data_IF_255257661696
#
_entry.id   IF_255257661696
#
_cell.length_a   1.000
_cell.length_b   1.000
_cell.length_c   1.000
_cell.angle_alpha   90.00
_cell.angle_beta   90.00
_cell.angle_gamma   90.00
#
_symmetry.space_group_name_H-M   'P 1'
#
loop_
_entity.id
_entity.type
_entity.pdbx_description
1 polymer ?
#
# COMPACT_ATOMS: atom_id res chain seq x y z
N UNK A 1 -16.34 -32.35 -7.17
CA UNK A 1 -15.63 -32.98 -6.00
C UNK A 1 -15.88 -34.48 -5.86
N UNK A 2 -16.88 -35.35 -6.05
CA UNK A 2 -16.79 -36.23 -6.08
C UNK A 2 -15.73 -37.71 -6.29
N UNK A 3 -14.77 -36.92 -7.04
CA UNK A 3 -13.10 -37.45 -8.11
C UNK A 3 -12.34 -36.70 -6.88
N UNK A 4 -12.29 -35.95 -6.30
CA UNK A 4 -10.86 -35.31 -5.78
C UNK A 4 -10.35 -36.28 -4.57
N UNK A 5 -8.85 -36.66 -4.23
CA UNK A 5 -8.27 -37.11 -3.69
C UNK A 5 -7.11 -36.33 -3.48
N UNK A 6 -6.70 -35.99 -1.82
CA UNK A 6 -5.97 -35.29 -1.21
C UNK A 6 -4.92 -36.75 -1.46
N UNK A 7 -3.33 -35.67 -1.76
CA UNK A 7 -2.00 -36.66 -1.43
C UNK A 7 -1.80 -36.50 -0.18
N UNK A 8 -2.06 -35.64 0.59
CA UNK A 8 -2.00 -36.08 1.81
C UNK A 8 -3.35 -35.29 2.83
N UNK A 9 -2.77 -36.11 4.25
CA UNK A 9 -4.23 -35.90 5.01
C UNK A 9 -3.51 -35.92 6.62
N UNK A 10 -3.89 -34.82 7.31
CA UNK A 10 -3.43 -34.64 8.36
C UNK A 10 -4.64 -33.77 9.58
N UNK A 11 -4.60 -34.67 10.86
CA UNK A 11 -6.21 -33.80 11.26
C UNK A 11 -4.71 -32.93 12.49
N UNK A 12 -5.61 -31.35 12.73
CA UNK A 12 -5.07 -30.48 13.30
C UNK A 12 -5.86 -30.03 14.74
N UNK A 13 -4.61 -30.00 15.93
CA UNK A 13 -5.15 -29.79 17.29
C UNK A 13 -4.87 -28.41 17.39
N UNK A 14 -5.48 -27.55 18.46
CA UNK A 14 -5.57 -26.02 18.91
C UNK A 14 -4.21 -26.13 18.73
N UNK A 15 -3.53 -25.01 18.42
CA UNK A 15 -2.17 -24.11 17.84
C UNK A 15 -1.10 -24.75 17.08
N UNK A 16 -1.78 -25.83 16.36
CA UNK A 16 -0.99 -26.51 14.52
C UNK A 16 -1.14 -24.92 13.94
N UNK A 17 -0.51 -24.99 13.21
CA UNK A 17 -0.47 -24.36 11.92
C UNK A 17 -0.14 -25.19 10.44
N UNK A 18 -0.93 -24.99 9.78
CA UNK A 18 -1.12 -25.09 8.34
C UNK A 18 -0.61 -24.16 6.98
N UNK A 19 0.33 -24.02 6.76
CA UNK A 19 0.84 -23.26 5.49
C UNK A 19 0.56 -23.99 4.22
N UNK A 20 -0.31 -23.41 3.16
CA UNK A 20 -0.83 -23.63 2.11
C UNK A 20 -0.21 -22.83 1.08
N UNK A 21 0.55 -23.27 0.06
CA UNK A 21 1.23 -22.14 -1.17
C UNK A 21 0.23 -22.39 -1.89
N UNK A 22 0.20 -20.77 -2.95
CA UNK A 22 -0.74 -20.44 -4.02
C UNK A 22 -0.83 -21.76 -5.21
N UNK A 23 -1.94 -22.45 -5.36
CA UNK A 23 -1.98 -23.20 -6.21
C UNK A 23 -2.48 -24.41 -5.83
N UNK A 24 -2.58 -24.62 -3.99
CA UNK A 24 -2.73 -25.96 -3.57
C UNK A 24 -4.56 -26.25 -2.77
N UNK A 25 -5.01 -27.31 -3.61
CA UNK A 25 -6.14 -27.90 -3.32
C UNK A 25 -5.97 -28.11 -1.89
N UNK A 26 -7.03 -27.85 -1.38
CA UNK A 26 -7.42 -28.56 0.05
C UNK A 26 -9.23 -28.31 0.33
N UNK A 27 -9.12 -29.35 1.24
CA UNK A 27 -10.34 -29.44 1.82
C UNK A 27 -10.09 -29.97 3.45
N UNK A 28 -11.33 -29.02 4.13
CA UNK A 28 -11.19 -28.63 5.51
C UNK A 28 -12.63 -29.08 5.73
N UNK A 29 -12.54 -30.30 6.73
CA UNK A 29 -13.77 -30.79 7.36
C UNK A 29 -13.80 -30.95 8.85
N UNK A 30 -14.32 -30.11 9.36
CA UNK A 30 -14.48 -29.78 10.79
C UNK A 30 -14.50 -31.50 11.79
N UNK A 31 -14.18 -32.17 12.51
CA UNK A 31 -14.86 -33.27 13.13
C UNK A 31 -15.51 -32.74 14.28
N UNK A 32 -14.95 -31.70 14.92
CA UNK A 32 -16.05 -31.32 15.79
C UNK A 32 -16.22 -30.08 15.87
N UNK A 33 -16.89 -29.37 17.11
CA UNK A 33 -17.14 -28.13 17.46
C UNK A 33 -15.89 -26.94 17.18
N UNK A 34 -14.93 -26.53 16.03
CA UNK A 34 -13.81 -25.81 15.65
C UNK A 34 -14.22 -24.30 15.31
N UNK A 35 -13.07 -23.74 15.20
CA UNK A 35 -12.62 -22.54 14.76
C UNK A 35 -11.14 -22.44 14.12
N UNK A 36 -11.35 -22.07 12.89
CA UNK A 36 -10.47 -22.05 12.24
C UNK A 36 -9.48 -20.69 12.18
N UNK A 37 -8.52 -19.84 12.19
CA UNK A 37 -8.47 -18.93 11.33
C UNK A 37 -7.24 -18.93 10.23
N UNK A 38 -7.84 -18.15 9.46
CA UNK A 38 -7.17 -18.22 7.72
C UNK A 38 -6.42 -16.73 7.91
N UNK A 39 -4.94 -16.73 8.16
CA UNK A 39 -4.44 -15.91 7.92
C UNK A 39 -3.59 -15.94 6.29
N UNK A 40 -4.49 -14.99 5.21
CA UNK A 40 -4.37 -14.78 3.91
C UNK A 40 -3.41 -13.72 3.84
N UNK A 41 -2.27 -13.88 2.54
CA UNK A 41 -1.39 -13.25 2.14
C UNK A 41 -1.56 -12.45 1.08
N UNK A 42 -1.40 -11.76 0.23
CA UNK A 42 -2.11 -11.11 -0.93
C UNK A 42 -0.37 -10.72 -1.85
N UNK A 43 -0.76 -11.23 -3.29
CA UNK A 43 0.19 -10.31 -4.22
C UNK A 43 -1.03 -9.79 -5.44
N UNK A 44 -0.47 -8.94 -6.15
CA UNK A 44 -1.27 -8.06 -7.41
C UNK A 44 -1.18 -9.23 -8.24
N UNK A 45 -2.34 -8.98 -9.49
CA UNK A 45 -2.00 -9.91 -10.63
C UNK A 45 -1.40 -8.65 -11.54
N UNK A 46 -1.41 -9.58 -12.58
CA UNK A 46 -0.78 -8.99 -13.84
C UNK A 46 -1.83 -7.46 -14.44
N UNK A 47 -2.94 -8.02 -14.14
CA UNK A 47 -4.34 -6.98 -14.65
C UNK A 47 -4.53 -5.93 -13.62
N UNK A 48 -4.10 -5.97 -12.25
CA UNK A 48 -4.04 -4.90 -11.17
C UNK A 48 -2.75 -3.97 -11.52
N UNK A 49 -1.58 -5.11 -11.66
CA UNK A 49 -0.51 -3.76 -12.16
C UNK A 49 -0.87 -2.90 -13.29
N UNK A 50 -1.02 -3.53 -14.42
CA UNK A 50 -1.18 -2.48 -15.69
C UNK A 50 -2.63 -1.60 -15.86
N UNK A 51 -3.59 -2.24 -14.84
CA UNK A 51 -4.73 -1.01 -14.72
C UNK A 51 -4.58 -0.15 -14.02
N UNK A 52 -4.23 -0.80 -12.54
CA UNK A 52 -3.60 0.22 -11.53
C UNK A 52 -2.68 1.27 -11.83
N UNK A 53 -1.69 0.85 -12.44
CA UNK A 53 -0.60 1.87 -12.45
C UNK A 53 -0.84 2.92 -13.57
N UNK A 54 -1.35 2.48 -14.92
CA UNK A 54 -1.90 2.73 -16.28
C UNK A 54 -2.76 3.96 -15.41
N UNK A 55 -3.55 3.71 -14.40
CA UNK A 55 -4.80 4.90 -14.30
C UNK A 55 -4.15 6.30 -13.22
N UNK A 56 -2.93 5.65 -12.08
CA UNK A 56 -2.48 6.33 -11.62
C UNK A 56 -1.59 7.08 -12.76
N UNK A 57 -1.12 6.94 -13.33
CA UNK A 57 -0.18 7.80 -14.49
C UNK A 57 -1.06 8.55 -15.15
N UNK A 58 -2.15 8.40 -15.75
CA UNK A 58 -3.41 9.25 -16.29
C UNK A 58 -4.16 10.52 -15.36
N UNK A 59 -4.15 9.78 -13.76
CA UNK A 59 -4.49 10.87 -13.09
C UNK A 59 -3.78 12.22 -13.28
N UNK A 60 -2.03 12.39 -13.67
CA UNK A 60 -1.67 13.20 -13.39
C UNK A 60 -1.89 14.41 -14.36
N UNK A 61 -1.25 15.03 -14.44
CA UNK A 61 -1.60 17.12 -15.20
C UNK A 61 -0.77 16.62 -16.85
N UNK A 62 0.00 16.02 -16.93
CA UNK A 62 1.00 15.62 -18.32
C UNK A 62 0.13 14.70 -18.95
N UNK A 63 -0.48 14.01 -18.39
CA UNK A 63 -1.68 13.04 -19.10
C UNK A 63 -2.43 13.63 -20.53
N UNK A 64 -2.61 14.51 -20.38
CA UNK A 64 -3.56 15.42 -21.42
C UNK A 64 -2.63 15.94 -22.43
N UNK A 65 -1.21 15.60 -22.60
CA UNK A 65 -1.03 15.87 -23.52
C UNK A 65 -0.92 15.37 -24.75
N UNK A 66 -0.95 15.99 -25.86
CA UNK A 66 -1.65 15.56 -27.06
C UNK A 66 0.12 14.78 -27.90
N UNK A 67 -0.08 13.49 -27.95
CA UNK A 67 1.02 13.27 -29.10
C UNK A 67 0.84 13.95 -30.50
N UNK A 68 2.01 14.45 -30.94
CA UNK A 68 2.47 15.64 -32.33
C UNK A 68 2.74 14.61 -33.42
N UNK A 69 2.65 14.65 -34.45
CA UNK A 69 3.72 14.10 -35.60
C UNK A 69 3.58 14.44 -36.79
N UNK A 70 4.54 15.89 -36.12
CA UNK A 70 5.18 16.90 -36.88
C UNK A 70 6.01 16.37 -38.25
N UNK A 71 6.46 15.20 -38.32
CA UNK A 71 6.86 14.86 -39.79
C UNK A 71 6.46 13.84 -40.14
N UNK A 72 5.10 13.59 -39.88
CA UNK A 72 3.80 12.79 -40.58
C UNK A 72 4.37 12.90 -42.54
N UNK A 73 4.45 11.98 -42.96
CA UNK A 73 4.94 11.64 -44.23
C UNK A 73 3.31 11.23 -44.87
N UNK A 74 3.25 11.56 -46.11
CA UNK A 74 1.59 10.80 -47.04
C UNK A 74 2.41 9.52 -47.58
N UNK A 75 1.69 8.77 -47.28
CA UNK A 75 1.59 6.79 -47.06
C UNK A 75 0.56 6.62 -48.76
N UNK A 76 1.32 5.78 -49.30
CA UNK A 76 0.95 5.67 -50.44
C UNK A 76 -0.75 4.70 -50.56
N UNK A 77 -0.91 3.83 -49.39
CA UNK A 77 -2.22 3.60 -48.62
C UNK A 77 -2.70 4.19 -47.29
N UNK A 78 -3.79 5.08 -47.38
CA UNK A 78 -4.05 5.67 -46.55
C UNK A 78 -4.87 5.25 -45.28
N UNK A 79 -4.61 3.86 -45.51
CA UNK A 79 -5.45 2.96 -44.30
C UNK A 79 -3.98 2.53 -43.58
N UNK A 80 -3.01 2.74 -44.34
CA UNK A 80 -1.78 2.13 -43.79
C UNK A 80 -1.70 2.69 -42.13
N UNK A 81 -1.12 1.73 -41.01
CA UNK A 81 -0.48 2.12 -40.21
C UNK A 81 1.04 1.42 -39.91
N UNK A 82 2.09 3.10 -40.56
CA UNK A 82 3.13 2.26 -41.06
C UNK A 82 3.86 1.99 -39.13
N UNK A 83 5.02 0.68 -39.40
CA UNK A 83 5.81 0.28 -38.59
C UNK A 83 6.01 1.59 -37.37
N UNK A 84 6.47 2.31 -37.88
CA UNK A 84 7.42 3.74 -37.36
C UNK A 84 6.14 4.32 -36.61
N UNK A 85 5.26 4.25 -36.44
CA UNK A 85 3.64 4.85 -35.91
C UNK A 85 3.71 3.73 -34.41
N UNK A 86 3.62 2.28 -34.86
CA UNK A 86 3.76 1.48 -33.70
C UNK A 86 4.99 1.99 -32.80
N UNK A 87 6.25 2.11 -33.68
CA UNK A 87 7.37 2.31 -32.56
C UNK A 87 7.34 3.09 -31.85
N UNK A 88 7.27 4.58 -32.09
CA UNK A 88 6.79 5.44 -31.45
C UNK A 88 5.89 5.74 -30.36
N UNK A 89 4.48 4.92 -30.57
CA UNK A 89 3.40 4.90 -29.57
C UNK A 89 4.44 3.62 -28.18
N UNK A 90 5.24 2.93 -28.68
CA UNK A 90 5.92 1.32 -27.83
C UNK A 90 6.74 2.52 -26.64
N UNK A 91 7.22 3.82 -27.76
CA UNK A 91 8.27 4.45 -26.79
C UNK A 91 8.24 5.15 -25.77
N UNK A 92 6.90 5.61 -26.30
CA UNK A 92 5.96 6.92 -25.07
C UNK A 92 5.60 5.84 -24.11
N UNK A 93 4.83 4.76 -24.57
CA UNK A 93 4.56 4.27 -23.51
C UNK A 93 5.88 3.24 -22.75
N UNK A 94 6.76 3.15 -23.00
CA UNK A 94 8.18 2.48 -22.27
C UNK A 94 8.32 3.70 -21.73
N UNK A 95 8.86 4.96 -22.33
CA UNK A 95 9.01 5.89 -21.18
C UNK A 95 8.42 6.21 -19.99
N UNK A 96 6.90 6.71 -20.10
CA UNK A 96 5.75 6.41 -18.95
C UNK A 96 5.84 5.52 -17.69
N UNK A 97 6.08 4.54 -18.25
CA UNK A 97 6.05 2.92 -17.89
C UNK A 97 7.52 2.58 -16.67
N UNK A 98 8.86 3.26 -17.59
CA UNK A 98 10.02 2.90 -16.82
C UNK A 98 10.03 3.67 -15.81
N UNK A 99 9.19 4.94 -15.75
CA UNK A 99 9.53 5.48 -14.13
C UNK A 99 9.40 5.05 -13.00
N UNK A 100 10.26 4.45 -12.53
CA UNK A 100 10.49 4.08 -10.75
C UNK A 100 9.99 4.84 -9.68
N UNK A 101 9.97 6.09 -9.72
CA UNK A 101 9.33 6.44 -8.40
C UNK A 101 7.78 6.41 -8.74
N UNK A 102 7.26 7.20 -9.52
CA UNK A 102 5.77 6.86 -9.91
C UNK A 102 5.32 5.61 -9.67
N UNK A 103 5.87 4.21 -10.06
CA UNK A 103 5.58 2.82 -9.63
C UNK A 103 5.94 2.92 -8.43
N UNK A 104 7.10 3.32 -7.79
CA UNK A 104 6.96 3.41 -6.35
C UNK A 104 5.79 3.52 -5.37
N UNK A 105 5.60 4.91 -5.76
CA UNK A 105 4.65 5.84 -4.65
C UNK A 105 3.21 4.94 -5.15
N UNK A 106 2.75 4.48 -6.63
CA UNK A 106 1.68 4.47 -6.56
C UNK A 106 1.46 2.92 -5.97
N UNK A 107 2.44 2.03 -6.33
CA UNK A 107 2.74 0.46 -5.60
C UNK A 107 2.37 0.78 -3.94
N UNK A 108 3.16 1.21 -2.92
CA UNK A 108 2.85 1.79 -2.08
C UNK A 108 1.52 2.06 -1.69
N UNK A 109 0.86 3.25 -1.88
CA UNK A 109 -0.59 3.06 -1.86
C UNK A 109 -1.48 2.14 -2.32
N UNK A 110 -1.34 1.39 -3.24
CA UNK A 110 -2.08 0.17 -3.77
C UNK A 110 -1.86 -0.61 -2.84
N UNK A 111 -0.49 -1.46 -2.34
CA UNK A 111 -0.15 -2.06 -0.90
C UNK A 111 -0.88 -1.79 -0.13
N UNK A 112 -1.15 -0.64 0.92
CA UNK A 112 -1.36 -0.72 1.56
C UNK A 112 -2.82 0.15 1.92
N UNK A 113 -3.68 0.59 0.70
CA UNK A 113 -5.33 0.37 0.82
C UNK A 113 -5.92 -0.58 1.53
N UNK A 114 -7.14 0.00 1.97
CA UNK A 114 -7.91 -1.15 2.48
C UNK A 114 -8.62 -1.69 1.87
N UNK A 115 -8.87 -3.40 2.19
CA UNK A 115 -9.94 -3.95 1.17
C UNK A 115 -11.42 -3.50 1.51
N UNK A 116 -11.35 -3.20 2.83
CA UNK A 116 -13.30 -2.56 2.74
C UNK A 116 -12.95 -1.29 3.67
N UNK A 117 -13.79 -0.45 3.11
CA UNK A 117 -13.75 1.44 3.94
C UNK A 117 -14.24 1.44 5.34
N UNK A 118 -15.14 -0.08 5.78
CA UNK A 118 -15.46 0.17 6.81
C UNK A 118 -13.95 -0.11 8.46
N UNK A 119 -13.12 -0.92 7.93
CA UNK A 119 -11.86 -1.06 7.80
C UNK A 119 -11.05 -0.70 8.81
N UNK A 120 -10.87 1.70 8.39
CA UNK A 120 -10.35 2.14 9.14
C UNK A 120 -10.68 3.40 8.97
N UNK A 121 -11.88 3.20 10.20
CA UNK A 121 -12.78 4.67 10.49
C UNK A 121 -11.96 5.78 11.35
N UNK A 122 -12.38 6.60 10.58
CA UNK A 122 -11.90 8.33 11.31
C UNK A 122 -12.21 7.69 12.97
N UNK A 123 -11.39 8.84 14.16
CA UNK A 123 -11.94 8.85 15.03
C UNK A 123 -13.10 9.38 15.70
N UNK A 124 -13.95 8.57 16.12
CA UNK A 124 -15.46 9.43 16.78
C UNK A 124 -14.77 10.93 16.96
N UNK A 125 -14.16 11.20 18.08
CA UNK A 125 -13.53 12.44 18.38
C UNK A 125 -12.35 12.66 18.01
N UNK A 126 -11.86 13.29 17.32
CA UNK A 126 -10.69 14.13 16.40
C UNK A 126 -10.30 14.72 17.95
N UNK A 127 -8.63 13.86 17.70
CA UNK A 127 -8.17 15.52 18.83
C UNK A 127 -7.05 16.32 18.11
N UNK A 128 -6.89 17.29 18.92
CA UNK A 128 -5.41 18.40 18.82
C UNK A 128 -4.54 18.02 19.08
N UNK A 129 -3.32 18.70 18.11
CA UNK A 129 -1.94 18.20 17.75
C UNK A 129 -1.26 18.03 19.63
N UNK A 130 -1.79 18.79 20.17
CA UNK A 130 -1.83 19.68 21.82
C UNK A 130 -2.18 17.99 23.00
N UNK A 131 -3.24 17.76 22.41
CA UNK A 131 -3.68 16.69 22.82
C UNK A 131 -3.27 15.20 22.64
N UNK A 132 -2.97 15.21 21.15
CA UNK A 132 -2.18 14.41 21.15
C UNK A 132 -0.67 13.56 21.82
N UNK A 133 -0.17 15.03 21.77
CA UNK A 133 1.19 15.30 22.29
C UNK A 133 1.19 15.16 24.19
N UNK A 134 -0.14 15.26 24.95
CA UNK A 134 -0.38 15.42 25.92
C UNK A 134 -0.49 13.59 26.42
N UNK A 135 -1.19 12.79 25.36
CA UNK A 135 -1.22 11.58 25.65
C UNK A 135 -0.15 11.13 25.06
N UNK A 136 0.90 11.06 24.28
CA UNK A 136 2.23 10.90 24.18
C UNK A 136 3.44 11.03 25.68
N UNK A 137 3.03 11.85 25.85
CA UNK A 137 3.91 12.22 27.08
C UNK A 137 3.43 11.66 28.76
N UNK A 138 2.37 11.55 28.75
CA UNK A 138 1.75 10.95 29.45
C UNK A 138 1.45 9.52 29.92
N UNK A 139 2.43 8.81 28.99
CA UNK A 139 2.85 7.74 28.56
C UNK A 139 1.87 6.41 27.96
N UNK A 140 0.71 7.14 27.00
CA UNK A 140 -0.17 6.37 25.93
C UNK A 140 0.93 5.79 25.33
N UNK A 141 0.75 4.32 25.26
CA UNK A 141 1.15 3.72 24.27
C UNK A 141 0.34 3.76 22.35
N UNK A 142 0.79 4.58 21.41
CA UNK A 142 0.31 4.19 20.74
C UNK A 142 0.24 2.77 19.61
N UNK A 143 -0.30 2.42 19.12
CA UNK A 143 -0.39 0.88 18.14
C UNK A 143 -1.35 1.17 17.26
N UNK A 144 -1.20 0.77 16.21
CA UNK A 144 -1.61 0.67 14.91
C UNK A 144 -3.07 0.15 14.96
N UNK A 145 -3.88 0.55 13.94
CA UNK A 145 -5.29 0.06 14.24
C UNK A 145 -5.14 -1.88 13.49
N UNK A 146 -5.59 -2.69 13.69
CA UNK A 146 -5.74 -3.80 13.88
C UNK A 146 -5.71 -4.18 11.80
N UNK A 147 -6.68 -3.34 11.56
CA UNK A 147 -7.27 -3.27 10.39
C UNK A 147 -6.39 -2.52 8.83
N UNK A 148 -5.70 -1.87 9.61
CA UNK A 148 -4.49 -0.08 8.62
C UNK A 148 -2.94 -1.00 8.79
N UNK A 149 -2.50 -0.46 7.15
CA UNK A 149 -1.50 -1.46 6.69
C UNK A 149 -0.53 0.00 6.72
N UNK A 150 0.95 -0.33 6.82
CA UNK A 150 1.82 0.54 7.18
C UNK A 150 2.85 0.11 6.16
N UNK A 151 3.55 0.83 4.69
CA UNK A 151 4.65 0.74 4.36
C UNK A 151 6.00 1.71 3.86
N UNK A 152 6.86 1.91 3.73
CA UNK A 152 7.47 2.66 3.11
C UNK A 152 8.10 2.46 2.32
N UNK A 153 9.11 3.20 1.67
CA UNK A 153 9.86 3.29 0.41
C UNK A 153 10.89 4.38 0.83
N UNK A 154 12.05 4.05 0.48
CA UNK A 154 13.37 5.29 0.42
C UNK A 154 14.00 5.45 -0.99
N UNK A 155 13.83 6.78 -1.44
CA UNK A 155 14.75 6.99 -2.61
C UNK A 155 15.29 8.39 -2.55
N UNK A 156 16.64 8.07 -2.84
CA UNK A 156 17.75 9.17 -2.30
C UNK A 156 17.32 10.15 -1.05
N UNK A 157 17.13 11.42 -0.93
CA UNK A 157 17.42 11.91 0.12
C UNK A 157 15.93 12.10 0.40
N UNK A 158 14.72 11.55 0.38
CA UNK A 158 13.28 11.12 0.63
C UNK A 158 12.93 9.60 1.07
N UNK A 159 12.18 9.79 2.05
CA UNK A 159 11.41 8.35 2.40
C UNK A 159 9.96 8.33 2.22
N UNK A 160 9.15 8.21 1.64
CA UNK A 160 7.71 7.70 1.26
C UNK A 160 7.09 6.61 2.14
N UNK A 161 6.53 7.21 3.22
CA UNK A 161 5.40 6.41 4.04
C UNK A 161 4.49 6.11 3.64
N UNK A 162 3.56 5.08 3.34
CA UNK A 162 2.16 4.57 3.20
C UNK A 162 0.97 4.47 4.26
N UNK A 163 0.53 5.10 4.74
CA UNK A 163 -0.64 4.37 5.31
C UNK A 163 -1.89 4.26 4.84
N UNK A 164 -2.58 3.33 4.84
CA UNK A 164 -3.88 2.81 4.18
C UNK A 164 -4.29 3.51 2.61
N UNK A 165 -3.48 3.49 2.62
CA UNK A 165 -3.27 4.02 0.55
C UNK A 165 -2.97 5.34 0.43
N UNK A 166 -3.08 5.88 1.73
CA UNK A 166 -1.81 7.27 1.41
C UNK A 166 -0.61 7.73 1.49
N UNK A 167 0.35 8.60 0.61
CA UNK A 167 1.45 9.04 0.98
C UNK A 167 1.66 9.93 1.57
N UNK A 168 2.61 10.02 2.37
CA UNK A 168 3.58 10.88 2.93
C UNK A 168 4.53 11.03 2.80
N UNK A 169 5.27 12.00 1.97
CA UNK A 169 6.76 12.34 1.67
C UNK A 169 7.88 12.84 2.75
N UNK A 170 8.99 12.05 3.11
CA UNK A 170 9.09 12.89 4.13
C UNK A 170 10.67 12.94 3.86
N UNK A 171 11.21 13.96 4.43
CA UNK A 171 12.48 14.85 4.10
C UNK A 171 13.53 14.73 4.96
N UNK A 172 14.80 15.52 4.94
CA UNK A 172 15.79 15.28 5.73
C UNK A 172 15.48 14.36 6.97
N UNK A 173 15.37 15.35 8.23
CA UNK A 173 15.57 14.84 9.55
C UNK A 173 13.92 14.11 9.98
N UNK A 174 12.86 14.12 8.64
CA UNK A 174 11.70 13.72 9.27
C UNK A 174 11.57 11.93 8.64
N UNK A 175 12.68 11.79 7.71
CA UNK A 175 13.01 10.30 6.91
C UNK A 175 13.08 9.29 8.10
N UNK A 176 13.44 9.00 9.30
CA UNK A 176 13.41 8.06 10.26
C UNK A 176 11.99 7.58 10.69
N UNK A 177 11.42 8.65 10.35
CA UNK A 177 9.85 8.63 11.54
C UNK A 177 9.10 7.20 10.46
N UNK A 178 9.32 6.69 8.77
CA UNK A 178 8.52 6.42 8.30
C UNK A 178 9.20 4.79 9.13
N UNK A 179 9.96 4.45 8.99
CA UNK A 179 10.55 3.09 8.83
C UNK A 179 10.51 3.07 10.58
N UNK A 180 10.54 3.81 11.66
CA UNK A 180 9.48 3.76 13.23
C UNK A 180 8.12 3.63 13.25
N UNK A 181 7.48 3.70 12.40
CA UNK A 181 6.16 4.26 12.25
C UNK A 181 6.00 2.25 11.62
N UNK A 182 6.38 1.85 10.78
CA UNK A 182 6.60 0.63 10.08
C UNK A 182 6.69 -0.49 10.83
N UNK A 183 7.62 -0.50 11.82
CA UNK A 183 8.40 -1.28 12.45
C UNK A 183 7.39 -2.75 12.93
N UNK A 184 6.49 -2.22 13.86
CA UNK A 184 5.61 -3.14 14.33
C UNK A 184 4.19 -2.27 14.68
N UNK A 185 3.52 -3.10 14.87
CA UNK A 185 2.37 -2.54 15.78
C UNK A 185 2.08 -2.21 16.56
N UNK A 186 2.76 -1.99 18.27
CA UNK A 186 3.22 -1.33 18.75
C UNK A 186 4.21 -0.53 18.37
N UNK A 187 4.33 1.28 18.71
CA UNK A 187 5.23 2.18 18.61
C UNK A 187 6.52 2.23 19.51
N UNK A 188 7.50 2.15 19.00
CA UNK A 188 8.05 2.62 20.43
C UNK A 188 8.57 4.15 20.14
N UNK A 189 7.80 4.54 21.51
CA UNK A 189 7.41 5.94 21.89
C UNK A 189 8.45 6.75 22.35
N UNK A 190 9.49 5.84 23.21
CA UNK A 190 10.82 6.45 23.23
C UNK A 190 11.29 7.33 21.90
N UNK A 191 11.60 6.45 21.01
CA UNK A 191 11.95 6.85 20.16
C UNK A 191 10.76 7.84 18.60
N UNK A 192 9.81 7.68 19.23
CA UNK A 192 8.67 8.58 18.67
C UNK A 192 8.97 9.58 19.76
N UNK A 193 9.48 9.95 20.28
CA UNK A 193 9.27 11.13 21.12
C UNK A 193 10.61 12.24 20.72
N UNK A 194 11.62 11.77 19.78
CA UNK A 194 11.93 13.02 19.08
C UNK A 194 11.00 13.73 17.80
N UNK A 195 10.35 13.02 17.53
CA UNK A 195 9.98 13.71 16.10
C UNK A 195 8.39 14.73 17.04
N UNK A 196 7.50 13.97 18.03
CA UNK A 196 7.09 15.11 18.33
C UNK A 196 6.85 16.56 19.02
N UNK A 197 8.27 16.92 19.01
CA UNK A 197 8.86 18.10 18.91
C UNK A 197 8.41 19.06 17.94
N UNK A 198 8.82 18.66 16.50
CA UNK A 198 8.52 19.40 15.10
C UNK A 198 7.13 18.98 15.13
N UNK A 199 6.40 20.75 14.58
CA UNK A 199 4.97 20.53 14.61
C UNK A 199 4.40 20.32 13.29
N UNK A 200 5.30 19.96 12.16
CA UNK A 200 5.22 19.06 11.14
C UNK A 200 4.74 17.82 11.26
N UNK A 201 5.73 17.20 11.96
CA UNK A 201 5.16 15.87 12.46
C UNK A 201 4.72 15.20 13.48
N UNK A 202 4.49 16.10 14.49
CA UNK A 202 3.55 16.53 15.38
C UNK A 202 2.12 16.31 14.51
N UNK A 203 1.69 17.07 13.40
CA UNK A 203 0.58 17.19 12.61
C UNK A 203 0.25 16.23 12.26
N UNK A 204 1.52 15.40 11.17
CA UNK A 204 1.05 13.78 10.23
C UNK A 204 0.93 12.97 11.24
N UNK A 205 0.99 13.21 12.62
CA UNK A 205 0.62 11.90 13.87
C UNK A 205 -0.66 11.96 14.56
N UNK A 206 -0.86 13.09 14.32
CA UNK A 206 -2.21 13.52 14.98
C UNK A 206 -3.35 12.83 13.53
N UNK A 207 -2.80 13.31 12.19
CA UNK A 207 -3.60 12.80 11.23
C UNK A 207 -3.78 11.44 11.03
N UNK A 208 -2.68 10.87 11.36
CA UNK A 208 -2.91 9.38 11.24
C UNK A 208 -3.68 8.67 12.22
N UNK A 209 -3.54 9.18 13.58
CA UNK A 209 -4.27 9.27 15.05
C UNK A 209 -6.32 9.20 14.20
N UNK A 210 -6.22 10.39 13.79
CA UNK A 210 -7.64 11.29 13.41
C UNK A 210 -8.32 10.00 12.40
N UNK A 211 -7.65 9.52 11.79
CA UNK A 211 -7.63 8.85 10.14
C UNK A 211 -8.45 7.10 10.90
N UNK A 212 -8.17 7.03 12.18
CA UNK A 212 -8.53 5.72 12.48
C UNK A 212 -6.84 4.99 12.44
N UNK A 213 -5.91 4.96 11.89
CA UNK A 213 -4.61 4.60 11.78
C UNK A 213 -3.98 3.77 12.65
N UNK A 214 -3.43 4.97 13.61
CA UNK A 214 -3.14 4.65 14.82
C UNK A 214 -4.08 4.94 16.01
N UNK A 215 -4.09 4.08 17.37
CA UNK A 215 -4.72 4.97 18.25
C UNK A 215 -3.89 4.48 19.66
N UNK A 216 -4.16 5.41 20.92
CA UNK A 216 -3.77 4.90 22.43
C UNK A 216 -4.60 4.32 22.75
N UNK A 217 -3.59 2.76 23.20
CA UNK A 217 -3.91 1.36 24.49
C UNK A 217 -4.12 2.24 25.38
#
# INVERSE_FOLDING_TARGET
LSTWQGEETVTLEPGDMLYLPPGTGHHGVAEDDCITLSIGFRTPTIDDLLTGFTDYLCSRSDAANHLNDPDLQVQDNPGTIAPGVIDRLQAVLAEKLEDKRSLALWFGQYATTPKSLDVVVPAAEPISNDEFATAARSGGQLRWNEGSRFAYHEEGDETALFADGEPFLLKGDARPLAPLLCAGARIDMSALAGFTDDPALLGLLTTLHNQGSVYFE
#
